data_IF_727329181622
#
_entry.id   IF_727329181622
#
_cell.length_a   1.000
_cell.length_b   1.000
_cell.length_c   1.000
_cell.angle_alpha   90.00
_cell.angle_beta   90.00
_cell.angle_gamma   90.00
#
_symmetry.space_group_name_H-M   'P 1'
#
loop_
_entity.id
_entity.type
_entity.pdbx_description
1 polymer ?
#
# COMPACT_ATOMS: atom_id res chain seq x y z
N UNK A 1 -16.85 -7.62 -1.91
CA UNK A 1 -17.40 -8.25 -0.66
C UNK A 1 -16.69 -9.32 -0.41
N UNK A 2 -15.93 -8.57 0.95
CA UNK A 2 -15.43 -9.78 1.37
C UNK A 2 -16.26 -10.48 1.91
N UNK A 3 -16.20 -12.46 1.63
CA UNK A 3 -17.06 -13.37 2.56
C UNK A 3 -16.22 -13.83 3.55
N UNK A 4 -15.84 -12.97 4.40
CA UNK A 4 -15.05 -13.03 5.64
C UNK A 4 -15.31 -13.26 6.81
N UNK A 5 -14.89 -14.71 7.89
CA UNK A 5 -15.15 -14.31 9.07
C UNK A 5 -15.01 -12.86 9.60
N UNK A 6 -14.47 -12.21 9.63
CA UNK A 6 -13.88 -10.06 9.51
C UNK A 6 -15.62 -10.07 9.38
N UNK A 7 -15.48 -9.83 8.12
CA UNK A 7 -16.48 -9.44 7.65
C UNK A 7 -18.14 -9.47 8.56
N UNK A 8 -17.88 -11.07 8.73
CA UNK A 8 -19.25 -11.19 9.10
C UNK A 8 -19.31 -10.34 10.62
N UNK A 9 -18.31 -10.77 11.60
CA UNK A 9 -17.69 -9.83 12.63
C UNK A 9 -18.33 -8.26 12.68
N UNK A 10 -17.74 -7.58 11.97
CA UNK A 10 -17.44 -6.09 11.59
C UNK A 10 -19.42 -5.43 11.26
N UNK A 11 -19.78 -6.10 10.25
CA UNK A 11 -21.19 -6.24 10.23
C UNK A 11 -21.98 -6.36 11.58
N UNK A 12 -22.00 -6.81 12.27
CA UNK A 12 -22.60 -7.10 13.57
C UNK A 12 -22.07 -6.32 14.64
N UNK A 13 -20.76 -5.79 14.54
CA UNK A 13 -20.41 -4.84 15.15
C UNK A 13 -21.22 -3.62 14.55
N UNK A 14 -21.18 -3.14 13.49
CA UNK A 14 -21.60 -1.76 13.26
C UNK A 14 -22.88 -1.88 13.46
N UNK A 15 -23.68 -2.63 13.62
CA UNK A 15 -25.40 -3.28 14.00
C UNK A 15 -25.53 -3.05 15.64
N UNK A 16 -24.60 -3.19 16.41
CA UNK A 16 -24.30 -3.61 17.63
C UNK A 16 -24.96 -4.14 18.10
N UNK A 17 -25.19 -6.00 17.19
CA UNK A 17 -25.89 -6.88 17.87
C UNK A 17 -24.68 -8.19 17.85
N UNK A 18 -25.51 -8.59 18.26
CA UNK A 18 -24.60 -10.34 18.51
C UNK A 18 -24.65 -11.11 16.70
N UNK A 19 -23.96 -11.96 16.45
CA UNK A 19 -24.17 -12.45 15.09
C UNK A 19 -25.66 -13.61 15.18
N UNK A 20 -26.25 -13.19 13.77
CA UNK A 20 -27.30 -14.26 14.11
C UNK A 20 -27.45 -15.14 12.73
N UNK A 21 -28.19 -15.32 12.28
CA UNK A 21 -28.52 -17.26 10.80
C UNK A 21 -27.84 -16.08 9.80
N UNK A 22 -27.98 -14.71 9.35
CA UNK A 22 -27.61 -14.58 8.50
C UNK A 22 -26.22 -13.93 8.44
N UNK A 23 -25.07 -13.83 9.36
CA UNK A 23 -23.82 -13.77 9.03
C UNK A 23 -23.75 -15.25 9.40
N UNK A 24 -23.78 -16.21 10.20
CA UNK A 24 -23.79 -17.29 10.07
C UNK A 24 -23.78 -18.24 8.97
N UNK A 25 -24.83 -18.01 8.12
CA UNK A 25 -24.80 -18.51 6.99
C UNK A 25 -23.86 -17.76 5.48
N UNK A 26 -23.31 -16.64 5.99
CA UNK A 26 -22.03 -16.33 4.97
C UNK A 26 -21.30 -16.96 5.24
N UNK A 27 -20.41 -17.02 6.83
CA UNK A 27 -19.60 -17.83 7.09
C UNK A 27 -19.42 -19.07 6.83
N UNK A 28 -20.69 -19.97 7.17
CA UNK A 28 -20.92 -21.35 5.88
C UNK A 28 -20.65 -21.54 4.64
N UNK A 29 -21.19 -20.52 4.04
CA UNK A 29 -20.82 -20.26 2.42
C UNK A 29 -19.46 -20.24 2.06
N UNK A 30 -18.65 -19.16 2.97
CA UNK A 30 -17.03 -18.57 2.86
C UNK A 30 -16.61 -20.19 3.08
N UNK A 31 -17.01 -20.77 4.58
CA UNK A 31 -16.14 -22.12 4.64
C UNK A 31 -16.46 -23.53 3.89
N UNK A 32 -17.38 -23.35 3.24
CA UNK A 32 -18.11 -24.57 2.05
C UNK A 32 -17.05 -24.72 0.90
N UNK A 33 -16.71 -23.64 0.48
CA UNK A 33 -15.35 -22.96 -0.53
C UNK A 33 -13.93 -23.29 0.02
N UNK A 34 -13.53 -23.28 1.15
CA UNK A 34 -12.46 -23.28 1.25
C UNK A 34 -11.54 -24.59 0.96
N UNK A 35 -11.98 -25.95 0.64
CA UNK A 35 -11.28 -27.09 0.25
C UNK A 35 -10.86 -26.28 -1.06
N UNK A 36 -12.44 -25.87 -1.79
CA UNK A 36 -11.28 -25.76 -3.83
C UNK A 36 -10.05 -24.37 -3.27
N UNK A 37 -10.35 -23.52 -2.34
CA UNK A 37 -9.27 -22.40 -2.27
C UNK A 37 -8.20 -23.53 -1.98
N UNK A 38 -8.22 -24.06 -1.08
CA UNK A 38 -7.06 -24.58 -0.96
C UNK A 38 -6.22 -25.35 -1.82
N UNK A 39 -7.23 -26.30 -2.68
CA UNK A 39 -6.64 -27.03 -3.37
C UNK A 39 -5.79 -26.46 -4.81
N UNK A 40 -6.37 -24.96 -4.75
CA UNK A 40 -6.07 -24.22 -5.81
C UNK A 40 -4.66 -23.45 -5.41
N UNK A 41 -4.40 -23.24 -4.51
CA UNK A 41 -3.35 -22.87 -3.58
C UNK A 41 -2.00 -23.97 -3.68
N UNK A 42 -2.79 -24.50 -3.39
CA UNK A 42 -1.54 -26.04 -3.38
C UNK A 42 -1.10 -26.26 -5.04
N UNK A 43 -2.08 -26.33 -5.87
CA UNK A 43 -1.72 -26.42 -7.55
C UNK A 43 -0.43 -25.47 -7.60
N UNK A 44 -0.81 -24.15 -7.00
CA UNK A 44 0.40 -22.51 -7.36
C UNK A 44 1.11 -23.59 -6.93
N UNK A 45 1.27 -23.57 -5.19
CA UNK A 45 2.48 -24.10 -4.60
C UNK A 45 3.18 -25.07 -5.48
N UNK A 46 2.95 -26.15 -5.69
CA UNK A 46 3.62 -27.60 -7.00
C UNK A 46 4.14 -26.65 -8.16
N UNK A 47 3.55 -25.79 -8.62
CA UNK A 47 4.03 -25.15 -10.29
C UNK A 47 4.78 -23.96 -9.61
N UNK A 48 5.10 -23.31 -8.92
CA UNK A 48 5.39 -21.93 -8.05
C UNK A 48 7.05 -22.42 -8.64
N UNK A 49 7.88 -22.80 -8.68
CA UNK A 49 9.10 -22.96 -9.02
C UNK A 49 9.77 -22.58 -10.51
N UNK A 50 8.28 -23.63 -11.43
CA UNK A 50 8.51 -23.28 -12.53
C UNK A 50 7.75 -21.94 -13.13
N UNK A 51 6.94 -21.79 -12.81
CA UNK A 51 6.05 -20.44 -13.11
C UNK A 51 7.29 -19.05 -12.53
N UNK A 52 8.26 -19.18 -11.33
CA UNK A 52 9.07 -17.98 -11.23
C UNK A 52 9.90 -18.30 -12.22
N UNK A 53 10.56 -19.30 -12.23
CA UNK A 53 12.03 -19.51 -12.97
C UNK A 53 11.70 -19.14 -15.04
N UNK A 54 10.19 -19.53 -14.92
CA UNK A 54 9.81 -18.87 -16.45
C UNK A 54 9.70 -17.55 -16.27
N UNK A 55 9.02 -16.48 -15.24
CA UNK A 55 8.11 -15.21 -15.35
C UNK A 55 9.87 -14.61 -15.07
N UNK A 56 10.92 -14.88 -14.46
CA UNK A 56 12.05 -14.10 -14.53
C UNK A 56 12.77 -14.05 -15.59
N UNK A 57 13.11 -15.31 -16.52
CA UNK A 57 13.13 -15.53 -17.96
C UNK A 57 12.63 -14.05 -18.86
N UNK A 58 11.03 -14.01 -18.66
CA UNK A 58 10.36 -13.34 -19.25
C UNK A 58 10.98 -11.66 -18.89
N UNK A 59 10.83 -11.45 -17.32
CA UNK A 59 11.23 -10.02 -16.87
C UNK A 59 12.60 -9.76 -17.42
N UNK A 60 13.85 -10.69 -17.59
CA UNK A 60 15.25 -10.38 -18.02
C UNK A 60 14.92 -10.08 -19.22
N UNK A 61 14.06 -10.66 -20.20
CA UNK A 61 14.04 -10.23 -21.47
C UNK A 61 13.35 -9.05 -22.27
N UNK A 62 12.42 -8.45 -21.06
CA UNK A 62 12.33 -7.13 -21.24
C UNK A 62 12.66 -5.72 -20.82
N UNK A 63 13.49 -6.34 -19.60
CA UNK A 63 14.40 -5.47 -18.59
C UNK A 63 15.71 -5.88 -18.53
N UNK A 64 16.54 -5.65 -19.06
CA UNK A 64 18.03 -6.14 -19.16
C UNK A 64 18.43 -5.08 -18.32
N UNK A 65 18.54 -4.41 -17.32
CA UNK A 65 18.67 -3.73 -16.44
C UNK A 65 19.33 -4.54 -15.03
N UNK A 66 18.19 -5.84 -14.66
CA UNK A 66 17.84 -6.99 -13.25
C UNK A 66 19.09 -8.07 -13.80
N UNK A 67 20.60 -7.37 -12.97
CA UNK A 67 21.26 -8.34 -13.54
C UNK A 67 21.82 -9.45 -12.42
N UNK A 68 20.71 -9.50 -11.37
CA UNK A 68 20.55 -10.11 -10.04
C UNK A 68 19.13 -11.42 -9.84
N UNK A 69 19.66 -12.46 -10.94
CA UNK A 69 18.67 -13.24 -11.58
C UNK A 69 17.90 -14.04 -10.16
N UNK A 70 18.97 -14.06 -8.85
CA UNK A 70 18.00 -14.62 -8.04
C UNK A 70 17.36 -13.78 -7.03
N UNK A 71 17.39 -12.27 -7.16
CA UNK A 71 16.93 -11.27 -5.98
C UNK A 71 15.44 -10.90 -7.03
N UNK A 72 15.72 -10.86 -8.00
CA UNK A 72 14.18 -11.12 -9.06
C UNK A 72 13.23 -12.54 -8.91
N UNK A 73 13.67 -13.63 -8.21
CA UNK A 73 12.98 -14.83 -8.64
C UNK A 73 12.43 -14.71 -6.73
N UNK A 74 13.09 -14.29 -6.06
CA UNK A 74 13.09 -14.32 -4.54
C UNK A 74 11.68 -13.00 -4.32
N UNK A 75 11.80 -11.82 -5.07
CA UNK A 75 10.67 -11.29 -4.91
C UNK A 75 9.23 -11.66 -5.76
N UNK A 76 9.43 -12.15 -6.46
CA UNK A 76 8.54 -12.75 -7.44
C UNK A 76 7.80 -14.00 -7.05
N UNK A 77 8.32 -15.16 -5.79
CA UNK A 77 8.06 -15.98 -5.33
C UNK A 77 6.96 -15.37 -3.81
N UNK A 78 7.78 -13.91 -3.07
CA UNK A 78 7.61 -13.20 -2.57
C UNK A 78 6.23 -13.18 -2.88
N UNK A 79 5.58 -12.14 -3.96
CA UNK A 79 4.52 -11.84 -4.88
C UNK A 79 3.32 -12.97 -4.96
N UNK A 80 3.81 -14.57 -5.25
CA UNK A 80 2.93 -15.36 -5.46
C UNK A 80 2.85 -16.10 -4.60
N UNK A 81 3.24 -16.27 -3.15
CA UNK A 81 3.07 -16.46 -2.03
C UNK A 81 2.09 -15.82 -1.13
N UNK A 82 2.01 -14.26 -1.22
CA UNK A 82 0.97 -13.71 -1.07
C UNK A 82 -0.57 -13.64 -1.87
N UNK A 83 -0.20 -13.97 -3.04
CA UNK A 83 -1.52 -14.14 -4.18
C UNK A 83 -2.21 -15.77 -3.20
N UNK A 84 -1.26 -16.50 -2.83
CA UNK A 84 -1.70 -17.70 -2.23
C UNK A 84 -2.51 -18.17 -1.08
N UNK A 85 -1.54 -16.90 0.06
CA UNK A 85 -2.43 -16.41 1.11
C UNK A 85 -3.94 -15.21 0.73
N UNK A 86 -3.66 -14.87 0.08
CA UNK A 86 -4.81 -13.81 -0.55
C UNK A 86 -6.48 -15.25 -0.83
N UNK A 87 -5.82 -16.45 -1.45
CA UNK A 87 -6.58 -17.11 -1.83
C UNK A 87 -7.19 -18.16 -0.94
N UNK A 88 -6.18 -18.04 0.65
CA UNK A 88 -6.82 -19.28 1.49
C UNK A 88 -7.96 -18.40 2.10
N UNK A 89 -7.17 -17.21 2.82
CA UNK A 89 -7.87 -16.22 3.57
C UNK A 89 -9.54 -15.44 3.01
N UNK A 90 -9.38 -15.71 1.34
CA UNK A 90 -10.78 -14.85 0.43
C UNK A 90 -10.74 -13.11 1.12
N UNK A 91 -9.35 -13.22 1.02
CA UNK A 91 -9.00 -11.57 0.75
C UNK A 91 -8.16 -10.92 0.22
N UNK A 92 -8.04 -9.32 -0.38
CA UNK A 92 -7.05 -8.40 -0.73
C UNK A 92 -6.08 -7.50 -0.07
N UNK A 93 -7.03 -7.65 1.53
CA UNK A 93 -6.42 -7.10 2.53
C UNK A 93 -5.05 -7.53 2.54
N UNK A 94 -4.08 -8.36 2.11
CA UNK A 94 -3.16 -8.56 2.89
C UNK A 94 -2.09 -7.84 1.73
N UNK A 95 -2.78 -8.09 0.29
CA UNK A 95 -2.07 -7.41 -1.20
C UNK A 95 -1.56 -5.89 -0.57
N UNK A 96 -2.73 -5.14 0.02
CA UNK A 96 -3.02 -4.14 0.00
C UNK A 96 -1.80 -3.96 1.23
N UNK A 97 -1.18 -4.09 2.42
CA UNK A 97 -0.68 -4.28 3.98
C UNK A 97 0.67 -5.16 3.28
N UNK A 98 0.96 -5.84 2.77
CA UNK A 98 2.52 -6.89 2.27
C UNK A 98 2.82 -6.11 1.44
N UNK A 99 2.02 -5.85 0.25
CA UNK A 99 2.49 -5.58 -1.30
C UNK A 99 2.24 -4.31 -1.13
N UNK A 100 1.54 -3.74 -1.60
CA UNK A 100 1.19 -2.33 -2.02
C UNK A 100 1.84 -1.58 -1.11
N UNK A 101 1.17 -1.59 0.34
CA UNK A 101 1.78 -0.49 0.97
C UNK A 101 3.16 -0.06 1.50
N UNK A 102 3.85 -1.10 1.21
CA UNK A 102 5.35 -1.63 1.32
C UNK A 102 6.13 -1.55 0.50
N UNK A 103 5.46 -1.34 -1.18
CA UNK A 103 6.25 -1.76 -2.41
C UNK A 103 7.51 -0.72 -2.47
N UNK A 104 8.25 0.10 -1.86
CA UNK A 104 9.23 1.14 -1.72
C UNK A 104 10.12 0.01 -1.04
N UNK A 105 9.99 -0.46 0.12
CA UNK A 105 10.22 -1.51 0.72
C UNK A 105 11.60 -2.77 -0.20
N UNK A 106 10.09 -3.44 -0.43
CA UNK A 106 10.55 -4.03 -1.45
C UNK A 106 11.11 -4.24 -2.72
N UNK A 107 10.91 -2.70 -3.33
CA UNK A 107 11.96 -2.72 -4.53
C UNK A 107 13.64 -2.20 -4.10
N UNK A 108 13.16 -1.60 -2.98
CA UNK A 108 15.16 -1.81 -2.52
C UNK A 108 15.47 -2.82 -2.14
N UNK A 109 14.77 -3.96 -1.63
CA UNK A 109 15.03 -5.34 -1.25
C UNK A 109 15.91 -5.92 -2.21
N UNK A 110 14.41 -6.20 -3.26
CA UNK A 110 14.54 -7.51 -4.29
C UNK A 110 15.63 -6.40 -5.75
N UNK A 111 15.77 -4.79 -5.64
CA UNK A 111 15.77 -4.16 -6.86
C UNK A 111 14.76 -4.80 -7.71
N UNK A 112 13.32 -4.55 -7.72
CA UNK A 112 12.27 -4.56 -8.45
C UNK A 112 11.55 -3.45 -8.46
N UNK A 113 11.40 -3.09 -9.73
CA UNK A 113 10.48 -2.14 -10.12
C UNK A 113 8.44 -2.51 -10.14
N UNK A 114 7.55 -2.16 -10.01
CA UNK A 114 6.93 -2.46 -10.06
C UNK A 114 6.24 -2.82 -11.48
N UNK A 115 6.99 -2.22 -12.87
CA UNK A 115 6.64 -3.08 -13.96
C UNK A 115 7.35 -4.02 -14.32
N UNK A 116 8.40 -4.57 -13.59
CA UNK A 116 9.21 -5.63 -13.68
C UNK A 116 7.82 -6.95 -12.97
N UNK A 117 7.58 -6.65 -11.76
CA UNK A 117 6.72 -7.38 -11.86
C UNK A 117 5.36 -7.50 -11.99
N UNK A 118 4.75 -6.09 -12.35
CA UNK A 118 3.34 -6.14 -13.81
C UNK A 118 3.70 -7.70 -14.63
N UNK A 119 5.21 -7.05 -15.16
CA UNK A 119 4.96 -8.09 -16.25
C UNK A 119 5.21 -9.82 -15.85
N UNK A 120 6.30 -10.14 -14.60
CA UNK A 120 5.84 -11.13 -14.17
C UNK A 120 4.33 -12.26 -13.55
N UNK A 121 3.90 -10.87 -12.86
CA UNK A 121 2.57 -12.02 -12.72
C UNK A 121 1.31 -11.77 -14.03
N UNK A 122 1.65 -10.84 -15.27
CA UNK A 122 0.79 -11.40 -16.65
C UNK A 122 1.67 -12.32 -16.54
N UNK A 123 2.86 -12.91 -16.46
CA UNK A 123 3.19 -14.15 -17.33
C UNK A 123 2.70 -15.31 -16.12
N UNK A 124 2.81 -15.53 -15.28
CA UNK A 124 1.59 -16.37 -14.43
C UNK A 124 0.39 -16.44 -14.66
N UNK A 125 -0.23 -15.39 -14.61
CA UNK A 125 -1.44 -15.49 -14.96
C UNK A 125 -2.05 -16.22 -16.38
N UNK A 126 -0.90 -15.85 -17.73
CA UNK A 126 -1.06 -16.60 -18.95
C UNK A 126 -0.92 -18.20 -18.72
N UNK A 127 0.08 -18.87 -17.72
CA UNK A 127 1.10 -20.16 -17.59
C UNK A 127 0.46 -20.35 -16.82
N UNK A 128 -0.42 -20.44 -15.93
CA UNK A 128 -0.85 -21.06 -14.55
C UNK A 128 -1.80 -22.12 -15.01
N UNK A 129 -2.11 -22.48 -15.84
CA UNK A 129 -2.93 -24.02 -16.59
C UNK A 129 -4.04 -24.50 -15.67
N UNK A 130 -4.71 -23.94 -14.17
CA UNK A 130 -6.19 -23.69 -13.89
C UNK A 130 -6.84 -23.42 -14.81
N UNK A 131 -7.96 -23.79 -14.82
CA UNK A 131 -9.26 -24.37 -15.41
C UNK A 131 -10.64 -23.50 -14.57
N UNK A 132 -11.61 -23.46 -15.29
CA UNK A 132 -12.85 -23.31 -13.77
C UNK A 132 -12.86 -21.85 -13.06
N UNK A 133 -13.44 -22.61 -12.44
CA UNK A 133 -14.00 -21.42 -11.41
C UNK A 133 -12.52 -21.24 -10.11
N UNK A 134 -11.25 -22.16 -10.49
CA UNK A 134 -9.85 -22.27 -9.75
C UNK A 134 -9.10 -21.05 -10.32
N UNK A 135 -9.39 -21.11 -12.06
CA UNK A 135 -8.57 -19.82 -12.65
C UNK A 135 -9.51 -18.79 -12.75
N UNK A 136 -10.67 -18.47 -12.07
CA UNK A 136 -11.44 -17.21 -12.06
C UNK A 136 -10.84 -16.17 -11.20
N UNK A 137 -10.94 -17.05 -9.64
CA UNK A 137 -11.02 -17.22 -8.54
C UNK A 137 -9.12 -16.77 -8.52
N UNK A 138 -8.27 -17.27 -9.00
CA UNK A 138 -6.48 -16.79 -9.12
C UNK A 138 -6.65 -15.64 -9.78
N UNK A 139 -7.38 -15.81 -11.11
CA UNK A 139 -6.97 -14.61 -11.81
C UNK A 139 -7.50 -13.00 -11.23
N UNK A 140 -8.93 -13.45 -10.38
CA UNK A 140 -9.31 -11.91 -9.69
C UNK A 140 -8.24 -11.58 -8.44
N UNK A 141 -7.40 -12.43 -7.68
CA UNK A 141 -6.40 -11.21 -7.21
C UNK A 141 -5.24 -11.49 -8.13
N UNK A 142 -4.63 -11.62 -8.81
CA UNK A 142 -3.67 -11.70 -10.20
C UNK A 142 -4.15 -10.18 -10.65
N UNK A 143 -5.14 -10.29 -11.17
CA UNK A 143 -5.88 -8.76 -11.55
C UNK A 143 -5.62 -7.68 -10.71
N UNK A 144 -6.16 -7.57 -9.48
CA UNK A 144 -5.97 -7.25 -8.62
C UNK A 144 -4.91 -6.42 -8.34
N UNK A 145 -3.72 -7.18 -7.70
CA UNK A 145 -2.33 -6.80 -7.43
C UNK A 145 -1.90 -6.37 -9.07
N UNK A 146 -1.85 -6.86 -10.24
CA UNK A 146 -1.27 -6.14 -11.35
C UNK A 146 -2.08 -4.72 -11.49
N UNK A 147 -3.30 -4.50 -11.26
CA UNK A 147 -4.15 -3.54 -11.42
C UNK A 147 -3.33 -2.46 -10.57
N UNK A 148 -3.03 -2.93 -9.58
CA UNK A 148 -2.73 -2.03 -8.06
C UNK A 148 -1.38 -1.07 -8.73
N UNK A 149 -0.16 -2.44 -9.16
CA UNK A 149 0.86 -1.89 -9.41
C UNK A 149 1.23 -1.13 -10.83
N UNK A 150 0.67 -1.21 -11.50
CA UNK A 150 0.39 -0.35 -12.81
C UNK A 150 -0.23 1.13 -11.88
N UNK A 151 -1.06 1.18 -11.36
CA UNK A 151 -1.44 2.41 -10.71
C UNK A 151 -0.20 3.15 -9.59
N UNK A 152 0.48 2.62 -9.27
CA UNK A 152 1.48 2.67 -8.46
C UNK A 152 2.95 3.34 -9.40
N UNK A 153 3.13 2.68 -10.31
CA UNK A 153 4.06 2.77 -11.29
C UNK A 153 3.50 4.05 -11.87
N UNK A 154 2.58 4.32 -12.16
CA UNK A 154 1.93 6.06 -13.07
C UNK A 154 2.10 6.51 -12.13
N UNK A 155 2.39 6.49 -10.77
CA UNK A 155 2.11 7.79 -9.29
C UNK A 155 3.80 8.16 -9.65
N UNK A 156 4.43 7.11 -9.70
CA UNK A 156 6.08 7.22 -9.85
C UNK A 156 6.55 7.98 -11.09
N UNK A 157 5.67 7.78 -12.33
CA UNK A 157 6.06 8.51 -13.39
C UNK A 157 5.37 9.45 -13.12
N UNK A 158 4.01 10.42 -12.75
CA UNK A 158 3.80 11.64 -12.52
C UNK A 158 4.66 12.43 -11.49
N UNK A 159 4.50 11.60 -10.40
CA UNK A 159 5.85 12.59 -9.68
C UNK A 159 6.88 12.98 -10.42
N UNK A 160 7.68 11.94 -11.57
CA UNK A 160 8.75 11.77 -12.04
C UNK A 160 8.89 13.33 -13.34
N UNK A 161 7.35 13.05 -13.72
CA UNK A 161 7.16 14.23 -14.81
C UNK A 161 7.03 15.59 -14.42
N UNK A 162 6.47 15.85 -13.11
CA UNK A 162 6.30 16.95 -11.77
C UNK A 162 7.91 17.76 -12.06
N UNK A 163 8.95 16.65 -11.85
CA UNK A 163 10.25 16.63 -11.19
C UNK A 163 10.58 18.01 -13.08
N UNK A 164 10.18 17.40 -14.30
CA UNK A 164 10.72 18.79 -15.05
C UNK A 164 10.04 19.85 -15.00
N UNK A 165 9.62 20.35 -14.02
CA UNK A 165 9.96 22.19 -13.77
C UNK A 165 9.41 23.14 -12.53
N UNK A 166 8.32 22.30 -12.36
CA UNK A 166 7.87 22.77 -10.65
C UNK A 166 8.67 21.53 -9.75
N UNK A 167 9.22 22.07 -8.70
CA UNK A 167 9.78 21.13 -7.78
C UNK A 167 8.90 21.26 -6.28
N UNK A 168 8.07 20.42 -6.42
CA UNK A 168 7.26 20.31 -4.72
C UNK A 168 8.24 19.12 -4.13
N UNK A 169 8.82 19.88 -3.10
CA UNK A 169 9.86 18.85 -2.36
C UNK A 169 9.24 18.21 -1.19
N UNK A 170 9.62 16.96 -1.58
CA UNK A 170 9.71 15.84 -0.95
C UNK A 170 10.60 16.04 0.02
N UNK A 171 9.90 16.34 1.06
CA UNK A 171 10.65 16.77 2.55
C UNK A 171 11.81 15.76 3.47
N UNK A 172 12.58 15.17 2.36
CA UNK A 172 14.02 14.79 2.98
C UNK A 172 14.46 15.20 4.07
N UNK A 173 14.44 15.27 5.41
CA UNK A 173 15.71 15.66 6.03
C UNK A 173 17.00 16.34 5.73
N UNK A 174 16.81 17.56 5.34
CA UNK A 174 18.55 18.49 4.62
C UNK A 174 18.94 18.41 6.07
N UNK A 175 20.11 18.13 7.34
CA UNK A 175 21.04 17.95 8.10
C UNK A 175 21.40 19.49 8.22
N UNK A 176 21.67 20.24 6.96
CA UNK A 176 22.15 21.38 6.80
C UNK A 176 21.54 22.48 6.88
N UNK A 177 20.23 22.48 6.64
CA UNK A 177 19.02 23.38 6.26
C UNK A 177 19.04 24.05 7.76
N UNK A 178 18.79 25.10 8.02
CA UNK A 178 18.95 26.10 9.26
C UNK A 178 17.01 25.15 9.45
N UNK A 179 17.29 25.16 11.06
CA UNK A 179 15.96 25.27 11.85
C UNK A 179 14.79 25.72 11.49
N UNK A 180 14.09 25.52 11.35
CA UNK A 180 12.37 26.27 11.33
C UNK A 180 12.49 27.52 12.21
N UNK A 181 12.99 27.23 13.46
CA UNK A 181 13.12 28.38 14.81
C UNK A 181 13.75 29.47 14.13
N UNK A 182 15.44 29.44 13.40
CA UNK A 182 16.00 30.36 13.29
C UNK A 182 15.32 30.87 11.77
N UNK A 183 14.28 30.50 11.00
CA UNK A 183 13.97 31.02 10.03
C UNK A 183 12.49 32.22 10.53
N UNK A 184 12.14 31.05 11.68
CA UNK A 184 10.89 32.34 12.60
C UNK A 184 11.77 33.46 12.97
N UNK A 185 13.18 33.30 13.46
CA UNK A 185 13.72 34.34 14.05
C UNK A 185 14.11 35.43 13.18
N UNK A 186 14.84 35.06 12.16
CA UNK A 186 14.95 36.00 10.38
C UNK A 186 13.69 36.69 10.64
N UNK A 187 12.87 35.91 10.49
CA UNK A 187 11.68 37.17 10.18
C UNK A 187 10.96 37.79 10.80
N UNK A 188 11.09 37.61 12.41
CA UNK A 188 10.79 38.73 13.40
C UNK A 188 11.63 39.83 13.62
N UNK A 189 13.07 39.22 12.49
CA UNK A 189 14.38 40.69 12.89
C UNK A 189 13.53 41.70 11.74
N UNK A 190 12.68 41.44 10.76
CA UNK A 190 12.23 42.12 9.43
C UNK A 190 11.27 42.44 10.44
N UNK A 191 10.47 42.78 11.08
CA UNK A 191 9.25 43.10 11.69
C UNK A 191 9.69 44.77 12.85
N UNK A 192 9.49 45.72 12.77
CA UNK A 192 9.73 46.95 13.25
C UNK A 192 9.32 46.88 14.46
N UNK A 193 10.47 46.98 15.68
CA UNK A 193 10.03 47.37 17.14
C UNK A 193 8.39 47.93 17.86
N UNK A 194 8.28 48.88 17.15
CA UNK A 194 6.83 49.75 17.09
C UNK A 194 5.84 48.76 16.87
N UNK A 195 6.05 47.87 15.82
CA UNK A 195 4.42 46.51 15.93
C UNK A 195 5.12 45.11 16.91
N UNK A 196 6.22 44.58 17.51
CA UNK A 196 6.32 44.26 18.55
C UNK A 196 5.63 45.09 19.79
N UNK A 197 5.57 46.10 20.07
CA UNK A 197 5.36 47.00 21.25
C UNK A 197 3.49 46.73 21.06
N UNK A 198 2.79 46.77 20.20
CA UNK A 198 1.36 46.40 20.14
C UNK A 198 0.98 45.36 20.72
N UNK A 199 1.88 43.75 20.13
CA UNK A 199 1.32 43.18 20.64
C UNK A 199 1.26 42.98 22.64
N UNK A 200 0.18 42.44 22.64
CA UNK A 200 -0.16 41.91 24.30
C UNK A 200 0.86 41.09 25.18
N UNK A 201 1.48 40.97 26.21
CA UNK A 201 2.37 40.90 27.08
C UNK A 201 1.78 39.40 27.80
N UNK A 202 0.51 39.41 27.97
CA UNK A 202 0.11 38.53 28.57
C UNK A 202 -0.75 37.62 27.91
N UNK A 203 -0.80 37.33 26.31
CA UNK A 203 -1.56 36.96 24.76
C UNK A 203 -2.11 35.61 25.62
N UNK A 204 -1.00 34.77 26.29
CA UNK A 204 -0.86 33.22 26.39
C UNK A 204 -1.70 32.66 27.65
N UNK A 205 -2.25 34.01 28.38
CA UNK A 205 -2.49 33.95 29.28
C UNK A 205 -4.02 34.15 29.57
N UNK A 206 -4.40 35.46 28.87
CA UNK A 206 -5.49 35.97 27.93
C UNK A 206 -6.04 35.85 27.10
N UNK A 207 -5.83 34.78 26.06
CA UNK A 207 -6.09 34.49 24.74
C UNK A 207 -7.46 34.66 24.87
N UNK A 208 -8.43 34.01 25.56
CA UNK A 208 -9.84 34.08 24.98
C UNK A 208 -10.24 35.33 25.14
N UNK A 209 -9.60 36.54 25.88
CA UNK A 209 -10.45 38.01 25.96
C UNK A 209 -9.79 38.69 24.17
N UNK A 210 -8.38 38.06 24.02
CA UNK A 210 -7.92 38.76 23.09
C UNK A 210 -8.84 38.20 21.66
N UNK A 211 -8.98 36.67 21.29
CA UNK A 211 -9.46 36.35 20.10
C UNK A 211 -11.07 36.47 20.48
N UNK A 212 -11.68 36.31 21.56
CA UNK A 212 -13.27 36.45 22.03
C UNK A 212 -13.88 37.31 22.75
N UNK A 213 -13.32 38.08 23.27
CA UNK A 213 -13.55 39.31 24.15
C UNK A 213 -14.40 38.80 25.28
N UNK A 214 -13.56 37.82 25.94
CA UNK A 214 -13.44 37.30 27.53
C UNK A 214 -13.31 38.60 28.30
N UNK A 215 -13.49 38.12 29.52
CA UNK A 215 -13.07 39.21 30.80
C UNK A 215 -11.53 38.51 31.00
N UNK A 216 -10.79 39.61 31.31
CA UNK A 216 -9.57 39.58 31.76
C UNK A 216 -9.04 39.35 33.15
N UNK A 217 -8.54 37.72 32.70
CA UNK A 217 -8.05 37.07 33.97
C UNK A 217 -6.73 37.78 34.53
N UNK A 218 -6.19 38.34 36.27
CA UNK A 218 -5.67 39.30 36.88
C UNK A 218 -4.60 38.43 36.93
#
# INVERSE_FOLDING_TARGET
MEMSIKAAIATAQVQNRFLNQTELEVVFGWLKQAEARRDTAEYLQKNARLLIDSAVQAVSQQFPEYTSVSECADGIDYCLRLIQYCLLVDTTDLLDEYLINRFDEISQTFNLSPNAVTTALEYIQNNHSLTDQAAITVNQYLNYAINTLVKLGEKEKTLAQNSNGKVEVERTYDPTAKPFWQRIVEIGEQVPKEEWDKLPRDFARNFEHYMYGAPREE
#
